data_IF_240434490700
#
_entry.id   IF_240434490700
#
_cell.length_a   1.000
_cell.length_b   1.000
_cell.length_c   1.000
_cell.angle_alpha   90.00
_cell.angle_beta   90.00
_cell.angle_gamma   90.00
#
_symmetry.space_group_name_H-M   'P 1'
#
loop_
_entity.id
_entity.type
_entity.pdbx_description
1 polymer ?
#
# COMPACT_ATOMS: atom_id res chain seq x y z
N UNK A 1 8.08 18.26 14.52
CA UNK A 1 8.69 17.69 12.97
C UNK A 1 8.23 19.23 11.80
N UNK A 2 8.84 18.78 10.73
CA UNK A 2 9.13 20.09 9.74
C UNK A 2 7.83 20.81 9.26
N UNK A 3 6.50 19.97 9.35
CA UNK A 3 4.78 20.72 9.26
C UNK A 3 5.27 21.94 9.96
N UNK A 4 5.16 21.48 11.56
CA UNK A 4 5.17 22.24 12.43
C UNK A 4 6.34 23.55 12.40
N UNK A 5 7.33 23.53 12.08
CA UNK A 5 8.17 24.57 11.44
C UNK A 5 8.12 25.82 10.57
N UNK A 6 7.75 24.69 9.28
CA UNK A 6 6.90 25.61 8.80
C UNK A 6 6.05 26.75 8.83
N UNK A 7 5.43 25.97 9.44
CA UNK A 7 4.13 27.01 10.45
C UNK A 7 4.65 27.96 11.43
N UNK A 8 5.69 27.71 12.05
CA UNK A 8 5.80 28.65 13.20
C UNK A 8 6.88 29.76 12.45
N UNK A 9 8.00 29.22 10.99
CA UNK A 9 8.37 30.50 10.37
C UNK A 9 7.64 31.51 9.52
N UNK A 10 5.84 30.63 9.86
CA UNK A 10 5.18 31.61 8.76
C UNK A 10 4.66 31.55 7.54
N UNK A 11 5.46 30.27 6.65
CA UNK A 11 4.82 29.51 5.65
C UNK A 11 3.82 28.78 5.69
N UNK A 12 2.27 29.56 4.64
CA UNK A 12 1.09 28.79 4.63
C UNK A 12 0.92 27.89 3.89
N UNK A 13 1.99 27.55 3.40
CA UNK A 13 1.64 26.57 1.88
C UNK A 13 1.93 25.38 2.96
N UNK A 14 0.95 23.95 2.51
CA UNK A 14 1.42 22.63 2.89
C UNK A 14 2.58 22.06 2.29
N UNK A 15 2.57 21.44 3.49
CA UNK A 15 4.01 20.27 3.07
C UNK A 15 3.12 19.44 2.14
N UNK A 16 4.30 18.63 0.98
CA UNK A 16 3.42 17.50 0.26
C UNK A 16 5.10 16.73 0.11
N UNK A 17 4.68 15.36 0.67
CA UNK A 17 5.37 14.36 0.80
C UNK A 17 5.01 12.93 -0.12
N UNK A 18 5.63 12.11 0.02
CA UNK A 18 5.76 10.76 -0.58
C UNK A 18 4.69 9.16 0.31
N UNK A 19 4.90 8.49 0.19
CA UNK A 19 4.12 7.27 0.79
C UNK A 19 4.84 7.17 2.51
N UNK A 20 5.99 7.66 2.39
CA UNK A 20 6.51 7.29 3.69
C UNK A 20 6.35 8.44 5.25
N UNK A 21 5.70 9.54 4.69
CA UNK A 21 5.05 10.33 5.67
C UNK A 21 3.05 9.96 5.45
N UNK A 22 2.55 9.40 5.36
CA UNK A 22 1.27 8.62 4.61
C UNK A 22 0.90 7.49 5.83
N UNK A 23 1.41 7.99 7.39
CA UNK A 23 1.01 7.68 8.25
C UNK A 23 0.22 8.45 9.45
N UNK A 24 -0.51 8.04 10.37
CA UNK A 24 -1.62 8.59 11.58
C UNK A 24 -0.56 9.38 12.30
N UNK A 25 0.91 8.60 12.73
CA UNK A 25 1.84 9.24 13.20
C UNK A 25 2.19 10.52 12.94
N UNK A 26 2.49 11.04 11.67
CA UNK A 26 2.55 12.31 10.90
C UNK A 26 1.42 13.05 11.72
N UNK A 27 0.26 12.85 11.43
CA UNK A 27 -0.70 13.82 11.83
C UNK A 27 -0.73 13.78 13.61
N UNK A 28 -0.15 12.84 14.27
CA UNK A 28 -0.18 13.02 16.19
C UNK A 28 0.79 13.60 16.32
N UNK A 29 2.12 13.88 15.44
CA UNK A 29 3.08 14.46 15.75
C UNK A 29 3.05 16.11 15.59
N UNK A 30 2.85 16.11 14.57
CA UNK A 30 1.77 17.56 13.71
C UNK A 30 1.36 18.44 13.92
N UNK A 31 0.05 17.56 14.62
CA UNK A 31 -1.13 18.39 15.45
C UNK A 31 -1.73 19.22 14.55
N UNK A 32 -2.29 20.34 14.81
CA UNK A 32 -3.10 21.09 14.25
C UNK A 32 -2.47 21.68 12.92
N UNK A 33 -1.15 21.62 12.99
CA UNK A 33 -0.17 21.94 11.93
C UNK A 33 -0.24 21.16 11.03
N UNK A 34 -0.90 19.89 10.93
CA UNK A 34 -0.61 19.17 9.67
C UNK A 34 -1.98 19.35 8.21
N UNK A 35 -3.24 20.47 8.78
CA UNK A 35 -4.06 20.20 8.39
C UNK A 35 -3.70 21.00 7.06
N UNK A 36 -3.98 20.53 5.12
CA UNK A 36 -4.08 21.05 4.49
C UNK A 36 -2.64 20.31 3.81
N UNK A 37 -1.62 19.57 4.80
CA UNK A 37 -0.67 18.87 3.97
C UNK A 37 -0.84 17.40 3.83
N UNK A 38 -0.52 17.06 2.65
CA UNK A 38 -0.45 15.92 1.26
C UNK A 38 0.74 15.34 1.39
N UNK A 39 0.53 13.72 1.25
CA UNK A 39 1.07 12.47 0.93
C UNK A 39 0.35 11.80 -0.65
N UNK A 40 1.22 11.14 -1.17
CA UNK A 40 1.14 10.39 -2.44
C UNK A 40 1.14 8.82 -1.29
N UNK A 41 0.37 8.31 -1.85
CA UNK A 41 0.60 6.38 -1.77
C UNK A 41 0.00 5.77 -3.02
N UNK A 42 0.84 4.83 -2.86
CA UNK A 42 0.72 3.49 -4.12
C UNK A 42 -0.87 3.30 -4.25
N UNK A 43 -1.99 2.81 -5.41
CA UNK A 43 -2.87 2.11 -4.88
C UNK A 43 -4.04 3.30 -4.80
N UNK A 44 -5.61 2.63 -4.84
CA UNK A 44 -6.71 3.00 -4.48
C UNK A 44 -6.96 3.08 -3.36
N UNK A 45 -7.31 3.89 -2.70
CA UNK A 45 -7.65 3.36 -0.65
C UNK A 45 -8.26 2.13 -0.62
N UNK A 46 -7.69 1.41 0.68
CA UNK A 46 -8.04 -0.03 0.46
C UNK A 46 -9.50 -0.14 1.28
N UNK A 47 -10.04 0.93 1.23
CA UNK A 47 -11.44 0.73 1.52
C UNK A 47 -12.63 1.13 0.81
N UNK A 48 -12.30 1.47 -0.50
CA UNK A 48 -12.60 1.67 -1.79
C UNK A 48 -12.99 0.49 -2.59
N UNK A 49 -12.72 -0.63 -2.36
CA UNK A 49 -13.36 -1.88 -2.93
C UNK A 49 -13.70 -2.79 -1.67
N UNK A 50 -14.71 -3.84 -1.87
CA UNK A 50 -15.45 -4.89 -1.39
C UNK A 50 -14.51 -5.56 -1.36
N UNK A 51 -13.20 -5.86 -1.74
CA UNK A 51 -12.24 -6.86 -1.14
C UNK A 51 -11.00 -6.58 0.00
N UNK A 52 -10.79 -5.09 -0.05
CA UNK A 52 -10.43 -4.51 0.54
C UNK A 52 -11.08 -3.58 1.92
N UNK A 53 -12.26 -3.64 1.88
CA UNK A 53 -13.45 -4.03 3.03
C UNK A 53 -13.49 -5.35 3.84
N UNK A 54 -13.66 -6.01 2.98
CA UNK A 54 -13.22 -7.50 3.38
C UNK A 54 -12.11 -7.64 4.41
N UNK A 55 -10.61 -7.42 4.04
CA UNK A 55 -9.59 -7.51 4.10
C UNK A 55 -9.77 -6.81 5.19
N UNK A 56 -9.85 -5.54 6.08
CA UNK A 56 -9.85 -4.50 6.90
C UNK A 56 -11.24 -5.12 8.24
N UNK A 57 -12.12 -5.79 7.93
CA UNK A 57 -12.96 -6.28 8.77
C UNK A 57 -12.42 -7.34 9.35
N UNK A 58 -11.84 -8.26 8.14
CA UNK A 58 -10.93 -9.79 8.90
C UNK A 58 -9.98 -9.29 9.80
N UNK A 59 -9.58 -8.32 9.48
CA UNK A 59 -8.47 -8.17 10.03
C UNK A 59 -8.28 -7.92 11.28
N UNK A 60 -9.50 -6.70 11.36
CA UNK A 60 -10.50 -6.46 12.84
C UNK A 60 -10.72 -7.37 13.62
N UNK A 61 -11.17 -8.53 12.84
CA UNK A 61 -11.47 -9.53 13.77
C UNK A 61 -10.59 -10.36 14.21
N UNK A 62 -9.37 -10.37 13.55
CA UNK A 62 -8.27 -10.77 14.21
C UNK A 62 -7.90 -10.39 15.53
N UNK A 63 -8.00 -9.28 15.96
CA UNK A 63 -7.30 -9.19 17.34
C UNK A 63 -5.78 -8.86 17.90
N UNK A 64 -5.49 -8.17 15.78
CA UNK A 64 -3.99 -7.53 16.69
C UNK A 64 -4.07 -6.39 17.10
N UNK A 65 -3.10 -6.16 17.78
CA UNK A 65 -2.90 -5.26 18.71
C UNK A 65 -3.16 -3.65 17.75
N UNK A 66 -2.22 -3.50 16.30
CA UNK A 66 -1.65 -2.59 15.87
C UNK A 66 -2.90 -2.52 14.72
N UNK A 67 -3.34 -1.35 14.34
CA UNK A 67 -4.63 -1.35 13.16
C UNK A 67 -3.71 -1.58 11.88
N UNK A 68 -4.70 -2.31 10.63
CA UNK A 68 -3.94 -2.39 9.29
C UNK A 68 -2.96 -0.81 8.97
N UNK A 69 -1.94 -1.12 8.33
CA UNK A 69 -1.79 -0.06 7.76
C UNK A 69 -1.61 0.05 6.63
N UNK A 70 -1.36 1.41 6.05
CA UNK A 70 -1.28 1.29 4.75
C UNK A 70 -0.71 0.56 3.77
N UNK A 71 0.27 -0.54 4.28
CA UNK A 71 0.68 -1.52 3.22
C UNK A 71 0.32 -2.67 3.97
N UNK A 72 -0.40 -2.84 4.83
CA UNK A 72 -1.50 -4.09 5.05
C UNK A 72 -2.00 -4.93 4.03
N UNK A 73 -2.95 -4.54 3.60
CA UNK A 73 -3.21 -4.98 1.97
C UNK A 73 -2.08 -5.60 0.89
N UNK A 74 -1.22 -4.91 0.95
CA UNK A 74 0.02 -4.82 0.02
C UNK A 74 0.67 -6.46 -0.14
N UNK A 75 0.71 -6.15 1.77
CA UNK A 75 1.78 -7.23 2.06
C UNK A 75 1.10 -8.68 2.29
N UNK A 76 -0.23 -8.25 2.36
CA UNK A 76 -1.45 -9.64 1.90
C UNK A 76 -1.52 -10.50 0.40
N UNK A 77 -1.63 -9.27 0.04
CA UNK A 77 -1.38 -9.76 -1.70
C UNK A 77 -0.04 -9.96 -2.00
N UNK A 78 1.04 -9.84 -1.60
CA UNK A 78 2.41 -10.07 -1.95
C UNK A 78 2.64 -11.62 -1.16
N UNK A 79 1.76 -11.57 0.12
CA UNK A 79 2.19 -13.22 0.63
C UNK A 79 1.16 -14.15 -0.51
N UNK A 80 0.02 -13.35 -0.63
CA UNK A 80 -0.64 -14.48 -1.60
C UNK A 80 -0.30 -14.54 -3.48
N UNK A 81 0.98 -13.98 -3.48
CA UNK A 81 1.25 -14.25 -4.76
C UNK A 81 2.33 -15.24 -4.39
N UNK A 82 3.55 -14.95 -3.94
CA UNK A 82 4.20 -16.18 -3.60
C UNK A 82 3.41 -17.52 -3.16
N UNK A 83 2.49 -17.43 -2.22
CA UNK A 83 1.89 -18.80 -2.30
C UNK A 83 1.38 -19.48 -3.84
N UNK A 84 0.62 -18.81 -4.24
CA UNK A 84 -0.04 -19.24 -5.60
C UNK A 84 1.55 -19.80 -6.77
N UNK A 85 2.28 -18.90 -6.59
CA UNK A 85 3.67 -19.16 -7.59
C UNK A 85 3.86 -20.85 -6.89
N UNK A 86 3.96 -20.89 -5.55
CA UNK A 86 5.23 -21.88 -4.61
C UNK A 86 3.94 -23.73 -4.95
N UNK A 87 2.34 -23.10 -5.43
CA UNK A 87 1.69 -23.88 -5.58
C UNK A 87 1.84 -24.74 -7.03
N UNK A 88 2.41 -23.91 -7.84
CA UNK A 88 2.41 -24.88 -9.25
C UNK A 88 4.41 -24.85 -9.14
N UNK A 89 5.08 -24.14 -8.63
CA UNK A 89 6.98 -23.95 -8.63
C UNK A 89 7.26 -25.19 -8.21
N UNK A 90 6.78 -25.67 -7.02
CA UNK A 90 7.20 -26.42 -5.89
C UNK A 90 7.13 -27.80 -6.18
N UNK A 91 6.29 -28.31 -6.86
CA UNK A 91 5.56 -29.96 -7.27
C UNK A 91 7.04 -30.14 -7.52
N UNK A 92 8.34 -30.41 -8.12
CA UNK A 92 8.94 -31.08 -8.86
C UNK A 92 10.16 -30.00 -8.59
N UNK A 93 10.07 -29.76 -7.79
CA UNK A 93 11.57 -28.56 -7.20
C UNK A 93 12.52 -30.24 -6.57
N UNK A 94 13.43 -30.27 -7.18
CA UNK A 94 14.52 -30.98 -6.58
C UNK A 94 15.58 -30.88 -5.68
N UNK A 95 15.64 -29.27 -5.66
CA UNK A 95 16.64 -28.89 -4.17
C UNK A 95 16.16 -27.19 -4.11
N UNK A 96 16.47 -26.86 -3.49
CA UNK A 96 16.39 -25.75 -3.10
C UNK A 96 17.16 -24.30 -4.66
N UNK A 97 18.01 -24.74 -5.22
CA UNK A 97 18.53 -23.45 -5.56
C UNK A 97 17.15 -23.74 -7.23
N UNK A 98 17.21 -25.02 -7.64
CA UNK A 98 15.65 -24.99 -8.81
C UNK A 98 13.91 -24.76 -8.15
N UNK A 99 14.22 -25.09 -6.96
CA UNK A 99 12.88 -24.20 -6.18
C UNK A 99 13.04 -22.89 -6.27
N UNK A 100 13.79 -22.06 -6.20
CA UNK A 100 14.15 -20.74 -5.92
C UNK A 100 13.71 -20.12 -7.74
N UNK A 101 14.55 -20.96 -8.92
CA UNK A 101 14.44 -20.01 -10.01
C UNK A 101 12.99 -20.39 -10.79
N UNK A 102 12.00 -21.55 -10.48
CA UNK A 102 10.72 -22.26 -10.61
C UNK A 102 10.07 -21.14 -9.78
N UNK A 103 10.42 -21.00 -8.65
CA UNK A 103 9.29 -19.77 -8.19
C UNK A 103 9.76 -18.62 -8.52
N UNK A 104 10.47 -18.09 -9.06
CA UNK A 104 10.64 -16.10 -9.60
C UNK A 104 10.11 -16.60 -10.83
N UNK A 105 10.57 -17.54 -11.35
CA UNK A 105 9.64 -17.84 -12.90
C UNK A 105 7.88 -17.88 -12.84
N UNK A 106 7.39 -18.44 -12.00
CA UNK A 106 6.23 -18.82 -11.43
C UNK A 106 5.69 -17.51 -10.99
N UNK A 107 6.13 -16.81 -10.08
CA UNK A 107 5.67 -15.20 -9.48
C UNK A 107 5.26 -14.50 -10.52
N UNK A 108 6.68 -14.04 -11.45
CA UNK A 108 6.37 -13.20 -12.70
C UNK A 108 4.78 -13.69 -13.73
N UNK A 109 4.43 -14.47 -13.54
CA UNK A 109 3.12 -15.12 -14.22
C UNK A 109 1.68 -15.25 -13.44
N UNK A 110 1.85 -14.83 -12.53
CA UNK A 110 0.65 -14.64 -11.12
C UNK A 110 0.05 -13.51 -11.59
N UNK A 111 -1.39 -13.96 -11.60
CA UNK A 111 -2.65 -13.23 -11.89
C UNK A 111 -3.46 -13.02 -11.39
N UNK A 112 -4.25 -12.36 -10.40
CA UNK A 112 -5.36 -12.52 -9.44
C UNK A 112 -6.14 -11.15 -9.38
N UNK A 113 -7.38 -11.16 -8.86
CA UNK A 113 -7.85 -10.05 -7.93
C UNK A 113 -7.83 -10.18 -6.55
N UNK A 114 -6.52 -9.39 -6.02
CA UNK A 114 -6.40 -8.85 -4.55
C UNK A 114 -6.92 -7.81 -4.05
N UNK A 115 -6.50 -8.16 -2.45
CA UNK A 115 -7.11 -6.75 -1.97
C UNK A 115 -6.76 -5.32 -2.35
N UNK A 116 -5.69 -5.22 -3.22
CA UNK A 116 -5.32 -4.08 -3.73
C UNK A 116 -5.79 -3.64 -5.15
N UNK A 117 -6.32 -4.59 -5.26
CA UNK A 117 -6.94 -4.65 -7.20
C UNK A 117 -6.47 -5.64 -8.14
N UNK A 118 -5.76 -5.71 -8.56
CA UNK A 118 -5.61 -6.68 -10.05
C UNK A 118 -4.15 -6.64 -9.20
N UNK A 119 -3.33 -8.11 -9.28
CA UNK A 119 -2.47 -8.36 -8.93
C UNK A 119 -1.53 -8.82 -10.45
N UNK A 120 -0.60 -8.56 -11.16
CA UNK A 120 0.27 -8.72 -12.24
C UNK A 120 1.24 -8.26 -11.82
N UNK A 121 2.49 -8.73 -12.72
CA UNK A 121 3.78 -8.10 -13.10
C UNK A 121 3.85 -8.11 -14.24
N UNK A 122 4.66 -6.93 -14.90
CA UNK A 122 5.30 -7.33 -16.08
C UNK A 122 6.40 -7.49 -16.29
N UNK A 123 6.84 -7.45 -17.63
CA UNK A 123 8.17 -8.44 -18.07
C UNK A 123 9.66 -8.18 -17.15
N UNK A 124 9.46 -7.08 -16.67
CA UNK A 124 10.37 -6.37 -15.69
C UNK A 124 10.47 -6.69 -14.46
N UNK A 125 9.30 -7.15 -13.80
CA UNK A 125 8.71 -7.45 -12.44
C UNK A 125 7.90 -6.27 -11.92
N UNK A 126 7.61 -5.39 -12.41
CA UNK A 126 7.03 -4.29 -11.57
C UNK A 126 5.44 -4.53 -11.89
N UNK A 127 4.33 -3.97 -11.27
CA UNK A 127 3.57 -4.26 -11.27
C UNK A 127 2.66 -3.63 -12.38
N UNK A 128 1.69 -4.15 -12.86
CA UNK A 128 0.31 -3.67 -13.89
C UNK A 128 -0.28 -2.79 -13.72
N UNK A 129 -0.69 -2.36 -12.13
CA UNK A 129 -1.90 -1.89 -10.99
C UNK A 129 -0.11 -0.06 -11.55
N UNK A 130 -0.92 0.62 -12.18
CA UNK A 130 -0.69 1.81 -11.79
C UNK A 130 -1.36 3.06 -11.43
N UNK A 131 -1.98 2.79 -10.35
CA UNK A 131 -2.90 3.67 -9.42
C UNK A 131 -2.00 4.22 -8.53
N UNK A 132 -2.57 5.66 -8.54
CA UNK A 132 -1.72 6.41 -7.30
C UNK A 132 -2.88 7.45 -6.63
N UNK A 133 -2.57 7.60 -5.70
CA UNK A 133 -3.71 8.47 -4.65
C UNK A 133 -2.92 9.53 -3.33
N UNK A 134 -2.97 10.85 -3.71
CA UNK A 134 -2.85 11.89 -3.41
C UNK A 134 -3.72 11.99 -1.93
N UNK A 135 -3.64 11.77 -0.98
CA UNK A 135 -4.33 12.56 0.41
C UNK A 135 -3.52 13.61 0.80
N UNK A 136 -5.03 14.30 1.94
CA UNK A 136 -4.66 15.49 2.08
C UNK A 136 -5.45 15.44 3.79
N UNK A 137 -4.07 15.86 4.60
CA UNK A 137 -4.73 16.29 6.14
C UNK A 137 -6.16 17.03 6.12
N UNK A 138 -7.37 16.05 6.46
CA UNK A 138 -8.50 16.84 6.85
C UNK A 138 -9.16 15.90 7.60
N UNK A 139 -9.89 17.01 8.96
CA UNK A 139 -10.60 16.94 10.37
C UNK A 139 -9.33 15.71 10.86
N UNK A 140 -8.14 16.15 11.00
CA UNK A 140 -7.18 15.13 11.64
C UNK A 140 -6.89 14.19 11.13
N UNK A 141 -7.39 13.61 9.73
CA UNK A 141 -6.79 12.39 9.34
C UNK A 141 -6.69 12.47 8.27
N UNK A 142 -6.14 11.54 7.35
CA UNK A 142 -5.63 11.15 5.97
C UNK A 142 -7.10 10.95 5.47
N UNK A 143 -7.68 11.87 4.20
CA UNK A 143 -8.15 11.54 3.32
C UNK A 143 -7.69 11.75 1.80
N UNK A 144 -8.96 10.88 0.94
CA UNK A 144 -8.08 10.47 -0.48
C UNK A 144 -8.82 11.97 -1.04
N UNK A 145 -7.83 12.80 -1.81
CA UNK A 145 -8.09 13.71 -2.52
C UNK A 145 -8.20 13.62 -3.88
N UNK A 146 -7.05 12.57 -4.26
CA UNK A 146 -7.39 12.57 -6.02
C UNK A 146 -6.96 11.08 -5.86
N UNK A 147 -7.62 10.06 -6.81
CA UNK A 147 -6.80 9.15 -7.05
C UNK A 147 -7.15 8.76 -9.00
N UNK A 148 -5.67 8.64 -9.68
CA UNK A 148 -6.04 8.82 -11.05
C UNK A 148 -4.88 7.69 -11.18
N UNK A 149 -5.06 6.98 -12.54
CA UNK A 149 -3.79 6.26 -13.12
C UNK A 149 -3.08 6.74 -13.89
N UNK A 150 -1.54 6.08 -13.87
CA UNK A 150 -0.85 6.70 -14.87
C UNK A 150 -0.61 5.74 -16.24
N UNK A 151 0.11 6.35 -17.12
CA UNK A 151 0.02 5.53 -18.38
C UNK A 151 1.42 4.73 -18.67
#
# INVERSE_FOLDING_TARGET
PLSQQMKAQGLTIPLMGGDGIFDPKFIELAGATATGDMATSVGAPTDSTDAGEKFLTEYKAGGYKEEASAYGGYGYDAAKAIIEAAKSALKDAKDVKSGRDALLTALGKVSFDGVTGKVAFDEYGDTTSKVLTVYKVDGGKWVPAKTDTFK
#
